data_IF_343829973400
#
_entry.id   IF_343829973400
#
_cell.length_a   1.000
_cell.length_b   1.000
_cell.length_c   1.000
_cell.angle_alpha   90.00
_cell.angle_beta   90.00
_cell.angle_gamma   90.00
#
_symmetry.space_group_name_H-M   'P 1'
#
loop_
_entity.id
_entity.type
_entity.pdbx_description
1 polymer ?
#
# COMPACT_ATOMS: atom_id res chain seq x y z
N UNK A 1 22.19 7.45 8.80
CA UNK A 1 22.95 7.19 9.98
C UNK A 1 23.23 5.26 9.60
N UNK A 2 24.67 4.59 9.62
CA UNK A 2 24.49 3.82 8.97
C UNK A 2 24.17 2.59 10.17
N UNK A 3 23.96 1.42 10.06
CA UNK A 3 23.41 0.12 11.17
C UNK A 3 22.23 0.50 11.92
N UNK A 4 21.41 1.35 11.02
CA UNK A 4 20.08 0.92 11.48
C UNK A 4 19.36 -0.05 10.71
N UNK A 5 18.07 -0.58 11.50
CA UNK A 5 17.43 -1.64 10.92
C UNK A 5 16.82 -1.13 9.50
N UNK A 6 16.26 -2.28 8.87
CA UNK A 6 15.71 -2.17 7.67
C UNK A 6 14.21 -1.57 8.14
N UNK A 7 13.96 -0.83 6.83
CA UNK A 7 12.43 0.12 7.31
C UNK A 7 11.22 -0.98 6.75
N UNK A 8 10.36 -1.09 7.42
CA UNK A 8 8.99 -1.62 7.22
C UNK A 8 8.57 -0.89 6.00
N UNK A 9 8.66 0.22 6.08
CA UNK A 9 7.87 1.25 4.96
C UNK A 9 8.76 2.70 5.28
N UNK A 10 8.03 3.34 3.72
CA UNK A 10 8.40 4.68 3.77
C UNK A 10 7.52 5.20 3.12
N UNK A 11 6.66 6.32 3.80
CA UNK A 11 5.56 7.29 3.16
C UNK A 11 4.78 7.71 4.20
N UNK A 12 3.75 8.43 3.39
CA UNK A 12 2.44 9.11 4.58
C UNK A 12 1.46 8.77 4.74
N UNK A 13 0.77 9.03 5.98
CA UNK A 13 -0.68 8.20 6.75
C UNK A 13 -1.19 9.45 6.44
N UNK A 14 -2.71 9.43 6.07
CA UNK A 14 -3.67 10.11 6.05
C UNK A 14 -5.16 9.45 7.25
N UNK A 15 -5.40 10.25 7.83
CA UNK A 15 -6.21 9.97 8.92
C UNK A 15 -7.67 11.09 8.03
N UNK A 16 -8.62 9.62 7.30
CA UNK A 16 -10.32 10.68 6.85
C UNK A 16 -11.22 9.92 8.12
N UNK A 17 -12.33 11.22 7.69
CA UNK A 17 -13.41 10.71 8.60
C UNK A 17 -14.06 9.11 7.92
N UNK A 18 -14.87 8.51 9.08
CA UNK A 18 -15.43 7.46 9.06
C UNK A 18 -16.34 7.35 7.56
N UNK A 19 -16.91 8.61 7.30
CA UNK A 19 -17.88 8.49 6.04
C UNK A 19 -17.01 8.64 4.77
N UNK A 20 -15.60 8.79 4.73
CA UNK A 20 -15.44 8.63 3.69
C UNK A 20 -14.64 6.85 3.16
N UNK A 21 -15.38 6.22 3.17
CA UNK A 21 -15.45 4.80 3.52
C UNK A 21 -15.06 3.91 1.85
N UNK A 22 -15.44 4.82 1.15
CA UNK A 22 -15.87 3.88 -0.55
C UNK A 22 -14.36 4.16 -1.07
N UNK A 23 -13.93 2.86 -1.85
CA UNK A 23 -12.21 3.03 -2.15
C UNK A 23 -12.24 2.91 -3.56
N UNK A 24 -11.83 3.45 -4.34
CA UNK A 24 -11.57 3.24 -6.20
C UNK A 24 -10.03 3.38 -6.27
N UNK A 25 -9.64 2.21 -7.38
CA UNK A 25 -8.23 2.54 -7.14
C UNK A 25 -7.58 1.50 -8.75
N UNK A 26 -6.40 2.30 -9.35
CA UNK A 26 -5.69 1.74 -11.12
C UNK A 26 -4.60 1.14 -10.13
N UNK A 27 -4.72 0.15 -9.76
CA UNK A 27 -3.31 -0.93 -9.49
C UNK A 27 -3.49 -2.22 -9.80
N UNK A 28 -2.66 -3.18 -8.77
CA UNK A 28 -2.42 -4.66 -8.88
C UNK A 28 -3.51 -5.13 -7.51
N UNK A 29 -4.80 -6.18 -8.20
CA UNK A 29 -5.65 -6.34 -7.25
C UNK A 29 -6.41 -7.89 -8.00
N UNK A 30 -7.51 -8.06 -7.60
CA UNK A 30 -8.40 -7.46 -6.36
C UNK A 30 -8.06 -7.57 -5.07
N UNK A 31 -7.71 -8.35 -4.80
CA UNK A 31 -6.70 -9.18 -3.70
C UNK A 31 -5.60 -7.93 -3.07
N UNK A 32 -5.00 -8.05 -1.50
CA UNK A 32 -3.86 -7.58 -1.60
C UNK A 32 -2.73 -8.23 -1.69
N UNK A 33 -2.18 -7.40 -2.23
CA UNK A 33 -0.30 -8.40 -2.65
C UNK A 33 0.99 -7.23 -1.96
N UNK A 34 1.88 -7.84 -2.38
CA UNK A 34 3.48 -7.30 -1.44
C UNK A 34 4.41 -7.40 -2.98
N UNK A 35 5.64 -7.10 -2.54
CA UNK A 35 6.64 -6.89 -3.65
C UNK A 35 7.08 -8.22 -4.00
N UNK A 36 7.20 -9.49 -2.70
CA UNK A 36 6.94 -10.78 -3.00
C UNK A 36 5.88 -11.82 -3.23
N UNK A 37 4.91 -11.33 -2.64
CA UNK A 37 3.75 -12.05 -2.81
C UNK A 37 2.44 -11.07 -4.15
N UNK A 38 2.96 -11.31 -5.09
CA UNK A 38 1.55 -10.61 -6.21
C UNK A 38 1.60 -11.33 -7.63
N UNK A 39 1.93 -12.48 -7.72
CA UNK A 39 1.80 -13.41 -8.59
C UNK A 39 -0.12 -13.80 -8.43
N UNK A 40 -0.37 -13.83 -9.56
CA UNK A 40 -2.42 -13.42 -10.01
C UNK A 40 -2.76 -12.27 -9.79
N UNK A 41 -2.44 -11.03 -9.34
CA UNK A 41 -2.28 -9.83 -9.24
C UNK A 41 -2.12 -9.52 -10.65
N UNK A 42 -4.05 -8.81 -10.88
CA UNK A 42 -3.77 -8.38 -12.35
C UNK A 42 -4.23 -6.46 -12.37
N UNK A 43 -3.20 -5.97 -13.14
CA UNK A 43 -3.59 -4.53 -13.28
C UNK A 43 -5.04 -4.21 -13.60
N UNK A 44 -5.64 -3.44 -12.74
CA UNK A 44 -6.94 -2.91 -13.46
C UNK A 44 -7.82 -2.61 -12.28
N UNK A 45 -8.76 -1.36 -12.76
CA UNK A 45 -9.45 -0.66 -11.92
C UNK A 45 -10.28 -1.16 -10.81
N UNK A 46 -10.02 -1.06 -9.55
CA UNK A 46 -11.21 -1.90 -8.40
C UNK A 46 -11.51 -1.25 -7.70
N UNK A 47 -12.72 -1.46 -7.13
CA UNK A 47 -13.62 -1.16 -5.97
C UNK A 47 -13.94 -2.05 -4.91
N UNK A 48 -13.86 -0.97 -3.67
CA UNK A 48 -14.13 -1.80 -2.65
C UNK A 48 -14.35 -0.74 -1.40
N UNK A 49 -14.58 -1.40 -0.23
CA UNK A 49 -14.44 -0.08 1.13
C UNK A 49 -13.46 -0.38 2.04
N UNK A 50 -13.38 0.57 2.57
CA UNK A 50 -12.23 0.91 3.66
C UNK A 50 -11.91 -0.71 4.71
N UNK A 51 -13.22 -1.35 4.83
CA UNK A 51 -13.84 -2.31 5.74
C UNK A 51 -13.45 -3.66 5.26
N UNK A 52 -13.50 -3.82 3.73
CA UNK A 52 -13.17 -4.51 2.79
C UNK A 52 -11.91 -5.20 2.56
N UNK A 53 -10.96 -3.92 2.96
CA UNK A 53 -9.30 -3.98 2.73
C UNK A 53 -8.39 -4.36 3.85
N UNK A 54 -9.17 -5.51 5.12
CA UNK A 54 -8.82 -5.97 5.91
C UNK A 54 -8.67 -7.28 5.81
N UNK A 55 -7.57 -7.95 5.29
CA UNK A 55 -7.51 -9.50 5.20
C UNK A 55 -7.52 -10.21 6.42
N UNK A 56 -8.35 -11.19 6.43
CA UNK A 56 -8.69 -12.19 7.86
C UNK A 56 -7.45 -13.34 8.35
N UNK A 57 -6.27 -12.77 8.67
CA UNK A 57 -5.11 -13.33 8.98
C UNK A 57 -4.95 -13.71 10.84
N UNK A 58 -4.86 -15.03 10.44
CA UNK A 58 -5.19 -15.59 12.17
C UNK A 58 -4.96 -15.07 13.23
N UNK A 59 -3.19 -14.62 12.72
CA UNK A 59 -2.23 -13.50 13.73
C UNK A 59 -2.36 -12.51 13.14
N UNK A 60 -2.42 -11.18 13.84
CA UNK A 60 -2.31 -9.70 13.62
C UNK A 60 -1.25 -9.36 13.14
N UNK A 61 -1.46 -8.90 11.56
CA UNK A 61 -0.23 -8.69 11.06
C UNK A 61 -0.43 -7.51 10.12
N UNK A 62 0.56 -7.17 9.42
CA UNK A 62 0.49 -6.02 8.00
C UNK A 62 -0.95 -6.42 7.06
N UNK A 63 -1.19 -5.95 6.87
CA UNK A 63 -2.50 -6.30 5.22
C UNK A 63 -2.94 -4.98 4.46
N UNK A 64 -3.78 -5.64 3.46
CA UNK A 64 -4.24 -4.75 2.51
C UNK A 64 -3.21 -3.71 2.06
N UNK A 65 -2.22 -4.31 1.27
CA UNK A 65 -1.63 -3.35 0.58
C UNK A 65 -1.95 -4.24 -0.39
N UNK A 66 -1.52 -2.85 -1.77
CA UNK A 66 -1.74 -3.05 -3.18
C UNK A 66 -0.81 -2.28 -4.16
N UNK A 67 0.19 -2.95 -4.82
CA UNK A 67 0.82 -2.42 -5.61
C UNK A 67 0.68 -1.81 -6.51
N UNK A 68 1.88 -1.10 -7.50
CA UNK A 68 1.63 -0.84 -8.19
C UNK A 68 0.23 0.30 -9.00
N UNK A 69 -0.16 1.13 -8.09
CA UNK A 69 -1.42 2.09 -7.74
C UNK A 69 -1.06 3.49 -8.45
N UNK A 70 -1.84 3.83 -9.77
CA UNK A 70 -1.34 4.91 -10.08
C UNK A 70 -2.41 5.91 -9.46
N UNK A 71 -3.53 5.77 -8.97
CA UNK A 71 -4.29 6.39 -7.98
C UNK A 71 -5.12 6.03 -7.40
N UNK A 72 -5.74 6.16 -6.19
CA UNK A 72 -6.79 6.06 -5.66
C UNK A 72 -7.59 6.88 -5.17
N UNK A 73 -8.81 6.67 -4.96
CA UNK A 73 -10.23 7.61 -4.67
C UNK A 73 -10.34 7.26 -3.63
N UNK A 74 -10.71 8.12 -2.14
CA UNK A 74 -11.45 7.84 -1.24
C UNK A 74 -12.56 8.66 -1.52
N UNK A 75 -14.14 7.88 -1.21
CA UNK A 75 -14.85 9.08 -0.89
C UNK A 75 -16.12 8.55 -0.31
N UNK A 76 -16.78 9.42 -0.07
CA UNK A 76 -18.83 9.27 0.94
C UNK A 76 -19.22 9.06 -0.21
N UNK A 77 -20.21 8.48 0.22
CA UNK A 77 -21.54 8.04 -0.53
C UNK A 77 -22.09 8.89 -1.56
N UNK A 78 -21.63 10.32 -1.71
CA UNK A 78 -22.55 10.97 -2.98
C UNK A 78 -21.26 11.44 -3.59
N UNK A 79 -20.07 10.73 -3.50
CA UNK A 79 -19.24 10.56 -4.30
C UNK A 79 -17.94 12.05 -3.88
N UNK A 80 -17.76 12.78 -2.72
CA UNK A 80 -17.28 13.72 -2.18
C UNK A 80 -16.22 13.16 -1.59
N UNK A 81 -14.83 13.56 -2.31
CA UNK A 81 -13.64 12.77 -1.30
C UNK A 81 -12.02 13.65 -1.66
N UNK A 82 -11.32 13.14 -1.88
CA UNK A 82 -10.23 12.79 -2.24
C UNK A 82 -9.21 11.70 -3.08
N UNK A 83 -8.86 12.65 -3.98
CA UNK A 83 -7.78 11.51 -5.14
C UNK A 83 -6.17 11.66 -4.77
N UNK A 84 -5.68 10.37 -4.68
CA UNK A 84 -4.10 10.82 -4.80
C UNK A 84 -3.82 9.90 -5.73
N UNK A 85 -2.85 10.59 -6.38
CA UNK A 85 -2.45 10.07 -7.82
C UNK A 85 -0.71 10.28 -8.00
N UNK A 86 -0.22 9.53 -8.59
CA UNK A 86 1.26 9.39 -8.50
C UNK A 86 1.33 10.14 -9.75
N UNK A 87 2.58 11.40 -8.84
CA UNK A 87 3.20 11.81 -10.21
C UNK A 87 4.41 11.32 -11.09
N UNK A 88 5.55 10.47 -10.79
CA UNK A 88 6.43 10.07 -11.07
C UNK A 88 6.92 8.43 -10.47
N UNK A 89 7.08 7.66 -11.50
CA UNK A 89 7.44 5.93 -10.72
C UNK A 89 8.02 6.15 -9.61
N UNK A 90 8.08 5.34 -8.39
CA UNK A 90 7.52 4.63 -8.09
C UNK A 90 6.82 3.88 -7.17
N UNK A 91 6.23 2.61 -7.59
CA UNK A 91 4.80 1.92 -6.65
C UNK A 91 4.23 2.69 -5.75
N UNK A 92 3.45 3.11 -5.46
CA UNK A 92 2.47 3.59 -4.22
C UNK A 92 2.04 2.29 -3.56
N UNK A 93 1.78 2.46 -2.06
CA UNK A 93 1.60 1.20 -1.93
C UNK A 93 0.73 2.02 -0.48
N UNK A 94 -0.28 1.53 -0.16
CA UNK A 94 -1.03 2.18 0.85
C UNK A 94 -2.03 0.95 1.70
N UNK A 95 -2.10 1.38 2.76
CA UNK A 95 -2.87 1.07 3.75
C UNK A 95 -3.37 2.18 4.57
N UNK A 96 -4.90 2.39 5.00
CA UNK A 96 -5.17 3.81 5.20
C UNK A 96 -4.79 5.15 4.86
N UNK A 97 -5.05 4.87 3.44
CA UNK A 97 -4.69 5.84 2.37
C UNK A 97 -3.25 6.23 3.18
N UNK A 98 -2.30 5.44 3.49
CA UNK A 98 -1.20 5.35 3.32
C UNK A 98 -0.61 5.50 2.36
N UNK A 99 0.52 6.54 1.84
CA UNK A 99 0.98 6.78 0.54
C UNK A 99 2.37 6.63 0.56
N UNK A 100 2.59 5.05 0.56
CA UNK A 100 4.38 4.54 0.42
C UNK A 100 5.09 4.63 -0.94
N UNK A 101 6.39 5.66 -0.82
CA UNK A 101 7.63 5.06 -1.71
C UNK A 101 7.89 3.69 -1.50
N UNK A 102 8.01 3.15 -0.47
CA UNK A 102 8.65 1.87 -0.85
C UNK A 102 8.04 1.00 0.49
N UNK A 103 7.35 -0.28 0.51
CA UNK A 103 7.26 -0.76 1.55
C UNK A 103 7.83 -2.32 1.28
N UNK A 104 8.48 -3.09 2.48
CA UNK A 104 9.09 -4.10 2.59
C UNK A 104 8.08 -4.57 2.17
N UNK A 105 8.63 -6.11 1.66
CA UNK A 105 8.02 -7.63 1.36
C UNK A 105 7.47 -8.58 3.04
N UNK A 106 6.49 -8.99 2.87
CA UNK A 106 5.91 -9.45 4.09
C UNK A 106 6.05 -11.26 4.43
N UNK A 107 6.54 -11.61 2.76
CA UNK A 107 6.49 -13.22 3.14
C UNK A 107 8.20 -13.92 3.32
N UNK A 108 8.03 -14.83 4.12
CA UNK A 108 9.25 -15.66 3.80
C UNK A 108 9.18 -17.16 3.52
N UNK A 109 10.64 -17.80 3.76
CA UNK A 109 10.72 -19.43 3.20
C UNK A 109 9.24 -20.10 3.91
N UNK A 110 8.12 -19.90 5.36
CA UNK A 110 7.69 -20.13 6.15
C UNK A 110 6.63 -19.32 6.37
N UNK A 111 5.62 -19.58 7.42
CA UNK A 111 4.46 -18.82 7.58
C UNK A 111 5.12 -18.73 9.31
N UNK A 112 6.00 -19.29 9.89
CA UNK A 112 6.34 -19.29 11.11
C UNK A 112 7.80 -18.25 11.75
N UNK A 113 7.96 -17.21 10.83
CA UNK A 113 8.86 -16.55 11.45
C UNK A 113 10.24 -16.68 10.55
N UNK A 114 9.71 -17.46 9.26
CA UNK A 114 11.13 -16.92 8.33
C UNK A 114 11.08 -15.48 7.65
N UNK A 115 12.65 -14.48 8.11
CA UNK A 115 12.76 -13.59 7.79
C UNK A 115 12.43 -13.30 6.30
N UNK A 116 12.08 -11.77 5.81
CA UNK A 116 11.72 -11.57 4.44
C UNK A 116 13.27 -11.57 3.69
N UNK A 117 13.53 -12.08 2.57
CA UNK A 117 14.37 -12.14 1.63
C UNK A 117 14.79 -10.74 1.20
N UNK A 118 16.48 -10.85 1.16
CA UNK A 118 17.11 -9.68 1.46
C UNK A 118 16.78 -8.79 -0.24
N UNK A 119 16.55 -9.06 -1.56
CA UNK A 119 15.84 -8.63 -1.90
C UNK A 119 14.40 -7.92 -1.92
N UNK A 120 14.13 -7.93 -1.10
CA UNK A 120 12.38 -7.06 -0.69
C UNK A 120 12.80 -6.41 0.76
N UNK A 121 14.04 -6.57 1.23
CA UNK A 121 13.91 -5.41 2.39
C UNK A 121 14.13 -4.26 1.49
N UNK A 122 14.27 -3.33 2.69
CA UNK A 122 14.10 -1.39 1.89
C UNK A 122 15.17 -1.23 3.09
N UNK A 123 16.23 -0.96 2.08
CA UNK A 123 17.73 -0.60 3.00
C UNK A 123 17.46 0.88 3.85
N UNK A 124 17.99 1.40 4.82
CA UNK A 124 17.84 2.42 5.54
C UNK A 124 18.84 3.37 5.34
N UNK A 125 20.00 3.01 4.43
CA UNK A 125 21.08 3.22 3.50
C UNK A 125 20.85 3.83 2.08
N UNK A 126 19.59 3.31 1.87
CA UNK A 126 18.97 4.13 0.70
C UNK A 126 18.63 5.54 0.66
N UNK A 127 18.40 6.23 -0.41
CA UNK A 127 17.86 7.71 -0.89
C UNK A 127 16.48 7.24 -1.06
N UNK A 128 15.48 7.27 -0.45
CA UNK A 128 13.58 7.17 -0.94
C UNK A 128 13.32 8.76 -1.13
N UNK A 129 12.94 9.24 -2.15
CA UNK A 129 12.21 9.96 -2.99
C UNK A 129 10.55 9.44 -2.53
N UNK A 130 9.39 10.37 -2.13
CA UNK A 130 7.71 9.94 -2.81
C UNK A 130 7.33 11.39 -3.12
N UNK A 131 6.84 11.11 -4.41
CA UNK A 131 6.34 12.45 -4.57
C UNK A 131 4.80 11.80 -5.27
N UNK A 132 3.72 12.68 -4.68
CA UNK A 132 2.09 12.67 -4.88
C UNK A 132 1.58 13.97 -4.95
N UNK A 133 0.27 13.91 -5.74
CA UNK A 133 -0.64 15.42 -5.52
C UNK A 133 -1.63 14.84 -5.10
N UNK A 134 -2.26 15.34 -4.22
CA UNK A 134 -3.96 15.33 -3.83
C UNK A 134 -5.04 15.99 -4.42
N UNK A 135 -5.90 15.73 -5.15
CA UNK A 135 -6.73 16.57 -5.77
C UNK A 135 -8.76 16.20 -5.18
N UNK A 136 -9.22 17.44 -5.18
CA UNK A 136 -10.19 17.40 -4.76
C UNK A 136 -11.29 16.28 -5.88
N UNK A 137 -12.07 14.93 -5.30
CA UNK A 137 -13.16 14.44 -6.29
C UNK A 137 -14.23 14.94 -6.76
#
# INVERSE_FOLDING_TARGET
EKGLPQLPAFGMDFRLKERYHNVRYYGYGPEENYIDRREGAKLGVYESTAADNVSPYLVPQECGNHTGVRWVEVTDDEGAGLRFHQEELPPVHYTWVRILAAQMGVGGDDSWGAPVHDQFLISSDSNLELRFAIRKS
#
